data_IF_837334169719
#
_entry.id   IF_837334169719
#
_cell.length_a   1.000
_cell.length_b   1.000
_cell.length_c   1.000
_cell.angle_alpha   90.00
_cell.angle_beta   90.00
_cell.angle_gamma   90.00
#
_symmetry.space_group_name_H-M   'P 1'
#
loop_
_entity.id
_entity.type
_entity.pdbx_description
1 polymer ?
#
# COMPACT_ATOMS: atom_id res chain seq x y z
N UNK A 1 2.27 5.08 12.42
CA UNK A 1 2.61 4.69 14.24
C UNK A 1 3.27 5.79 14.55
N UNK A 2 3.35 6.00 15.58
CA UNK A 2 4.07 6.90 16.76
C UNK A 2 5.40 6.96 16.43
N UNK A 3 6.26 7.74 16.80
CA UNK A 3 7.55 7.42 17.06
C UNK A 3 7.93 6.39 18.46
N UNK A 4 9.09 5.50 18.27
CA UNK A 4 9.13 3.98 18.64
C UNK A 4 8.34 2.90 18.14
N UNK A 5 6.64 3.23 17.98
CA UNK A 5 5.68 2.00 17.45
C UNK A 5 6.35 0.93 16.81
N UNK A 6 6.51 0.07 16.57
CA UNK A 6 6.59 -1.22 16.04
C UNK A 6 5.65 -1.50 15.04
N UNK A 7 4.40 -1.34 15.09
CA UNK A 7 3.25 -1.46 14.22
C UNK A 7 2.16 0.07 14.10
N UNK A 8 1.96 0.23 12.85
CA UNK A 8 0.96 1.41 12.44
C UNK A 8 -0.78 0.54 12.70
N UNK A 9 -1.45 0.60 11.68
CA UNK A 9 -2.77 0.17 11.25
C UNK A 9 -2.86 -1.31 11.65
N UNK A 10 -3.85 -2.05 12.76
CA UNK A 10 -3.51 -3.47 13.04
C UNK A 10 -4.82 -3.91 12.74
N UNK A 11 -5.62 -3.44 12.05
CA UNK A 11 -7.14 -3.98 11.90
C UNK A 11 -7.82 -2.70 11.23
N UNK A 12 -9.39 -3.49 10.40
CA UNK A 12 -10.28 -2.37 10.49
C UNK A 12 -9.85 -2.33 8.72
N UNK A 13 -10.52 -1.71 8.28
CA UNK A 13 -11.13 -0.96 6.81
C UNK A 13 -11.07 0.67 6.94
N UNK A 14 -10.10 1.31 6.17
CA UNK A 14 -9.93 2.81 6.33
C UNK A 14 -10.33 2.85 4.30
N UNK A 15 -11.02 4.06 4.23
CA UNK A 15 -10.97 4.77 3.16
C UNK A 15 -10.69 5.73 3.15
N UNK A 16 -10.15 6.52 2.51
CA UNK A 16 -9.89 8.08 2.31
C UNK A 16 -9.80 8.29 0.59
N UNK A 17 -11.20 9.65 0.84
CA UNK A 17 -11.85 9.27 -0.48
C UNK A 17 -10.38 10.76 -0.85
N UNK A 18 -9.97 11.44 -0.30
CA UNK A 18 -8.79 12.38 -0.36
C UNK A 18 -7.42 11.71 -1.14
N UNK A 19 -6.73 12.54 -1.01
CA UNK A 19 -4.88 12.73 -1.00
C UNK A 19 -4.80 11.90 0.30
N UNK A 20 -3.48 11.03 -0.26
CA UNK A 20 -3.34 10.73 1.89
C UNK A 20 -1.30 11.20 1.14
N UNK A 21 -0.69 11.65 2.47
CA UNK A 21 0.61 12.23 2.52
C UNK A 21 1.69 11.49 2.20
N UNK A 22 3.13 11.52 2.38
CA UNK A 22 3.77 10.48 2.42
C UNK A 22 4.04 9.67 3.40
N UNK A 23 4.65 8.36 3.43
CA UNK A 23 4.35 7.12 4.28
C UNK A 23 2.86 6.84 4.69
N UNK A 24 2.12 6.61 3.70
CA UNK A 24 0.47 6.29 3.54
C UNK A 24 0.47 5.06 4.13
N UNK A 25 0.10 4.28 5.12
CA UNK A 25 0.13 3.12 5.70
C UNK A 25 1.83 2.16 5.97
N UNK A 26 2.46 3.40 6.86
CA UNK A 26 3.41 3.32 7.39
C UNK A 26 3.39 1.95 8.05
N UNK A 27 4.44 1.14 8.39
CA UNK A 27 4.19 0.07 9.30
C UNK A 27 2.88 -1.10 9.43
N UNK A 28 1.85 -1.14 8.60
CA UNK A 28 0.98 -1.38 8.77
C UNK A 28 1.09 -2.63 8.50
N UNK A 29 0.08 -3.26 9.68
CA UNK A 29 0.20 -5.07 10.24
C UNK A 29 -1.15 -5.59 9.79
N UNK A 30 -2.54 -5.24 9.82
CA UNK A 30 -3.56 -5.80 9.70
C UNK A 30 -4.67 -4.77 8.34
N UNK A 31 -5.48 -5.05 8.00
CA UNK A 31 -6.70 -4.68 7.67
C UNK A 31 -6.85 -3.97 6.42
N UNK A 32 -7.22 -3.29 5.76
CA UNK A 32 -7.50 -2.78 4.19
C UNK A 32 -7.20 -1.29 4.34
N UNK A 33 -6.58 -0.61 3.72
CA UNK A 33 -6.52 1.10 3.50
C UNK A 33 -6.55 1.37 2.13
N UNK A 34 -7.83 2.28 1.18
CA UNK A 34 -7.79 2.51 0.14
C UNK A 34 -7.71 3.90 0.45
N UNK A 35 -6.65 5.05 -0.86
CA UNK A 35 -6.68 6.36 -0.97
C UNK A 35 -7.00 6.06 -2.41
N UNK A 36 -8.02 7.24 -2.72
CA UNK A 36 -8.89 7.54 -3.90
C UNK A 36 -8.37 8.54 -4.60
N UNK A 37 -7.45 9.54 -3.80
CA UNK A 37 -6.54 10.41 -5.12
C UNK A 37 -5.24 10.69 -4.75
N UNK A 38 -4.69 9.10 -4.88
CA UNK A 38 -2.78 9.11 -4.42
C UNK A 38 -2.64 9.22 -3.58
N UNK A 39 -1.21 8.80 -3.07
CA UNK A 39 -0.59 9.38 -1.77
C UNK A 39 0.46 9.54 -2.72
N UNK A 40 1.57 10.24 -0.95
CA UNK A 40 3.07 10.57 -1.16
C UNK A 40 3.88 9.86 -1.62
N UNK A 41 5.42 10.21 -1.14
CA UNK A 41 6.35 8.99 -1.29
C UNK A 41 6.17 7.82 -0.45
N UNK A 42 6.77 6.68 -0.63
CA UNK A 42 7.12 5.70 0.47
C UNK A 42 5.85 5.25 1.13
N UNK A 43 4.77 4.92 0.22
CA UNK A 43 3.43 4.43 0.55
C UNK A 43 3.61 2.64 0.77
N UNK A 44 3.34 2.62 1.94
CA UNK A 44 3.41 1.05 2.44
C UNK A 44 4.91 0.76 2.89
N UNK A 45 5.35 1.62 3.27
CA UNK A 45 6.95 1.83 3.70
C UNK A 45 7.08 1.05 5.23
N UNK A 46 7.91 -0.42 5.04
CA UNK A 46 7.90 -0.89 6.19
C UNK A 46 6.93 -2.26 6.90
N UNK A 47 5.85 -2.31 5.48
CA UNK A 47 4.89 -2.90 5.99
C UNK A 47 4.59 -4.20 6.71
N UNK A 48 4.05 -4.64 7.39
CA UNK A 48 4.58 -6.16 8.50
C UNK A 48 3.49 -7.03 7.44
N UNK A 49 2.16 -6.53 7.05
CA UNK A 49 1.37 -7.34 6.51
C UNK A 49 0.11 -6.02 6.28
N UNK A 50 -0.70 -6.68 5.68
CA UNK A 50 -2.09 -5.82 5.09
C UNK A 50 -2.24 -5.82 3.45
N UNK A 51 -3.58 -4.56 3.08
CA UNK A 51 -3.46 -4.65 2.06
C UNK A 51 -3.85 -2.66 1.69
N UNK A 52 -2.78 -2.52 1.18
CA UNK A 52 -2.78 -0.88 0.43
C UNK A 52 -3.62 -0.79 -1.04
N UNK A 53 -4.53 0.06 -0.98
CA UNK A 53 -4.99 0.23 -2.54
C UNK A 53 -4.63 1.33 -2.78
N UNK A 54 -4.03 2.40 -3.71
CA UNK A 54 -4.02 3.74 -4.13
C UNK A 54 -4.53 3.88 -5.53
N UNK A 55 -5.51 4.58 -5.84
CA UNK A 55 -6.25 5.31 -6.96
C UNK A 55 -5.29 6.52 -7.20
N UNK A 56 -5.07 6.74 -8.32
CA UNK A 56 -4.70 8.24 -8.78
C UNK A 56 -2.98 8.88 -8.55
N UNK A 57 -2.36 7.06 -8.86
CA UNK A 57 -0.96 7.16 -7.96
C UNK A 57 -0.26 6.95 -7.13
N UNK A 58 1.06 7.01 -6.95
CA UNK A 58 1.81 6.83 -5.76
C UNK A 58 2.99 8.02 -6.36
N UNK A 59 3.65 8.39 -4.92
CA UNK A 59 5.17 9.03 -5.37
C UNK A 59 6.30 7.53 -5.17
N UNK A 60 7.23 8.62 -4.65
CA UNK A 60 8.51 7.35 -5.11
C UNK A 60 8.32 6.35 -3.99
N UNK A 61 9.21 4.78 -4.57
CA UNK A 61 9.47 3.57 -3.53
C UNK A 61 8.65 3.21 -3.12
N UNK A 62 7.11 3.19 -3.28
CA UNK A 62 6.27 2.31 -2.62
C UNK A 62 6.36 1.36 -2.10
N UNK A 63 6.21 0.42 -1.03
CA UNK A 63 6.84 -1.00 -0.72
C UNK A 63 8.10 -0.76 0.18
N UNK A 64 8.79 0.53 0.16
CA UNK A 64 10.08 0.29 0.60
C UNK A 64 10.09 -0.35 1.85
N UNK A 65 11.27 -1.45 2.47
CA UNK A 65 11.05 -2.55 3.22
C UNK A 65 10.16 -3.00 4.01
N UNK A 66 9.28 -3.45 2.57
CA UNK A 66 7.99 -3.80 3.23
C UNK A 66 8.35 -5.42 3.54
N UNK A 67 7.70 -6.18 3.80
CA UNK A 67 8.03 -8.16 4.38
C UNK A 67 7.38 -8.79 4.18
N UNK A 68 5.63 -7.73 3.72
CA UNK A 68 4.54 -8.90 3.51
C UNK A 68 3.35 -8.04 3.21
N UNK A 69 2.29 -8.37 2.23
CA UNK A 69 1.03 -7.51 2.47
C UNK A 69 0.68 -7.36 1.11
N UNK A 70 -0.20 -6.60 0.38
CA UNK A 70 -0.40 -6.39 -0.89
C UNK A 70 -0.60 -4.70 -1.40
N UNK A 71 0.46 -4.36 -2.29
CA UNK A 71 -0.31 -3.17 -2.48
C UNK A 71 -0.63 -2.87 -3.80
N UNK A 72 -2.03 -2.77 -3.85
CA UNK A 72 -2.16 -2.64 -5.61
C UNK A 72 -2.53 -0.96 -5.70
N UNK A 73 -1.58 -0.50 -6.90
CA UNK A 73 -1.81 1.10 -7.60
C UNK A 73 -2.25 0.58 -9.13
N UNK A 74 -3.23 2.01 -8.91
CA UNK A 74 -3.96 1.52 -10.30
C UNK A 74 -2.94 1.85 -11.22
N UNK A 75 -1.56 2.85 -11.06
CA UNK A 75 -0.97 3.26 -12.22
C UNK A 75 0.28 2.58 -12.04
N UNK A 76 1.27 2.75 -12.64
CA UNK A 76 2.64 2.27 -12.34
C UNK A 76 3.33 3.70 -11.47
N UNK A 77 4.61 3.51 -10.40
CA UNK A 77 4.68 4.51 -10.15
C UNK A 77 5.91 5.06 -10.20
N UNK A 78 6.46 6.02 -10.18
CA UNK A 78 8.01 6.57 -10.81
C UNK A 78 9.40 5.82 -10.51
N UNK A 79 9.41 5.43 -9.38
CA UNK A 79 10.34 4.45 -9.24
C UNK A 79 9.47 3.41 -8.17
N UNK A 80 10.69 2.11 -8.43
CA UNK A 80 10.33 1.39 -7.20
C UNK A 80 11.65 1.36 -6.69
N UNK A 81 11.50 0.33 -5.34
CA UNK A 81 13.33 0.15 -4.86
C UNK A 81 13.63 -1.43 -5.75
N UNK A 82 15.23 -1.05 -6.00
CA UNK A 82 15.97 -2.06 -6.78
C UNK A 82 15.64 -3.59 -6.12
N UNK A 83 15.10 -3.48 -4.72
CA UNK A 83 15.05 -4.77 -4.53
C UNK A 83 13.52 -5.77 -5.04
N UNK A 84 12.62 -4.90 -5.73
CA UNK A 84 11.62 -6.03 -5.92
C UNK A 84 12.22 -6.17 -7.38
N UNK A 85 11.43 -7.38 -7.39
CA UNK A 85 11.65 -8.27 -8.89
C UNK A 85 10.51 -8.84 -9.22
N UNK A 86 10.37 -8.47 -10.57
CA UNK A 86 9.13 -8.60 -11.53
C UNK A 86 8.67 -9.90 -11.59
N UNK A 87 7.55 -10.61 -11.38
CA UNK A 87 7.05 -11.53 -10.96
C UNK A 87 5.91 -11.86 -12.73
N UNK A 88 6.13 -10.85 -13.35
CA UNK A 88 4.61 -10.92 -14.48
C UNK A 88 3.36 -10.47 -14.37
N UNK A 89 2.88 -10.91 -14.96
CA UNK A 89 1.42 -10.42 -15.15
C UNK A 89 0.58 -11.90 -14.70
N UNK A 90 0.59 -11.80 -13.21
CA UNK A 90 -0.43 -13.07 -13.02
C UNK A 90 -1.77 -13.21 -12.79
N UNK A 91 -2.59 -13.43 -13.68
CA UNK A 91 -4.65 -13.56 -13.06
C UNK A 91 -3.94 -14.13 -11.45
N UNK A 92 -4.83 -12.51 -10.83
CA UNK A 92 -5.12 -12.27 -9.56
C UNK A 92 -6.08 -12.54 -8.94
N UNK A 93 -6.74 -13.64 -8.65
CA UNK A 93 -8.21 -13.89 -8.11
C UNK A 93 -8.05 -12.94 -6.51
N UNK A 94 -7.05 -12.84 -5.95
CA UNK A 94 -7.09 -11.84 -4.91
C UNK A 94 -7.10 -10.55 -5.23
N UNK A 95 -6.83 -9.61 -6.54
CA UNK A 95 -6.77 -8.59 -6.58
C UNK A 95 -8.77 -8.58 -6.74
N UNK A 96 -9.41 -9.73 -8.19
CA UNK A 96 -11.05 -9.20 -8.57
C UNK A 96 -11.66 -9.63 -7.14
N UNK A 97 -11.45 -10.25 -6.00
CA UNK A 97 -11.70 -10.31 -4.68
C UNK A 97 -11.62 -8.98 -4.25
N UNK A 98 -10.58 -8.46 -3.97
CA UNK A 98 -10.45 -7.04 -3.34
C UNK A 98 -11.77 -6.16 -3.78
N UNK A 99 -11.27 -5.93 -5.29
CA UNK A 99 -12.32 -5.01 -6.20
C UNK A 99 -13.66 -5.19 -5.87
N UNK A 100 -13.98 -6.51 -5.32
CA UNK A 100 -15.89 -6.44 -5.03
C UNK A 100 -16.09 -6.21 -3.89
N UNK A 101 -15.09 -6.00 -2.79
CA UNK A 101 -15.17 -5.61 -1.42
C UNK A 101 -15.05 -4.50 -1.29
N UNK A 102 -14.35 -3.47 -2.05
CA UNK A 102 -14.30 -1.85 -1.95
C UNK A 102 -15.47 -0.92 -2.92
#
# INVERSE_FOLDING_TARGET
PLAGELAGMNGGVLIVRGKAGAFAADRMRRGLIAVLKGSGDNAGSRMIAGTLVVAGGTGEMPGYLMRRGSILLDRAPKSLSPSFVECGAPESVFAAVIDRHL
#
